data_IF_696703273471
#
_entry.id   IF_696703273471
#
_cell.length_a   1.000
_cell.length_b   1.000
_cell.length_c   1.000
_cell.angle_alpha   90.00
_cell.angle_beta   90.00
_cell.angle_gamma   90.00
#
_symmetry.space_group_name_H-M   'P 1'
#
loop_
_entity.id
_entity.type
_entity.pdbx_description
1 polymer ?
#
# COMPACT_ATOMS: atom_id res chain seq x y z
N UNK A 1 16.74 7.93 -20.83
CA UNK A 1 17.19 7.75 -19.73
C UNK A 1 16.08 8.65 -18.88
N UNK A 2 16.14 9.83 -18.86
CA UNK A 2 15.28 10.48 -17.19
C UNK A 2 13.92 10.18 -17.18
N UNK A 3 13.30 9.24 -18.18
CA UNK A 3 11.81 9.24 -18.03
C UNK A 3 11.77 7.65 -17.49
N UNK A 4 12.59 6.80 -17.67
CA UNK A 4 12.86 5.48 -16.86
C UNK A 4 12.93 5.88 -15.09
N UNK A 5 14.05 6.79 -15.11
CA UNK A 5 14.00 7.16 -13.90
C UNK A 5 13.15 7.36 -12.63
N UNK A 6 12.11 8.70 -13.74
CA UNK A 6 11.07 8.99 -12.86
C UNK A 6 9.98 8.12 -12.52
N UNK A 7 9.75 6.90 -13.23
CA UNK A 7 8.89 5.76 -13.04
C UNK A 7 9.50 5.27 -12.29
N UNK A 8 10.58 5.04 -12.23
CA UNK A 8 11.47 3.77 -11.22
C UNK A 8 11.16 4.33 -9.63
N UNK A 9 11.35 6.07 -9.42
CA UNK A 9 11.08 7.03 -8.16
C UNK A 9 9.86 6.51 -8.31
N UNK A 10 8.74 6.90 -9.24
CA UNK A 10 7.42 6.98 -8.81
C UNK A 10 6.83 6.13 -8.09
N UNK A 11 7.44 4.78 -8.42
CA UNK A 11 7.41 3.28 -8.35
C UNK A 11 7.89 3.13 -6.47
N UNK A 12 9.09 3.35 -6.80
CA UNK A 12 9.76 3.00 -5.12
C UNK A 12 8.76 3.96 -4.24
N UNK A 13 8.82 5.17 -4.45
CA UNK A 13 7.71 5.97 -3.15
C UNK A 13 6.71 5.55 -3.01
N UNK A 14 5.98 5.36 -4.40
CA UNK A 14 4.18 4.63 -3.94
C UNK A 14 4.56 3.37 -3.45
N UNK A 15 5.61 2.51 -3.60
CA UNK A 15 5.79 1.16 -2.30
C UNK A 15 5.43 1.38 -1.20
N UNK A 16 6.42 2.67 -0.89
CA UNK A 16 6.82 2.73 0.72
C UNK A 16 5.40 3.95 0.97
N UNK A 17 4.86 4.43 0.26
CA UNK A 17 3.17 4.81 1.04
C UNK A 17 2.44 3.63 1.04
N UNK A 18 2.52 2.50 0.03
CA UNK A 18 1.56 1.75 0.35
C UNK A 18 1.56 0.90 1.55
N UNK A 19 3.26 0.46 1.91
CA UNK A 19 3.93 0.21 2.78
C UNK A 19 3.48 0.42 4.50
N UNK A 20 3.67 1.60 4.59
CA UNK A 20 3.09 3.21 5.52
C UNK A 20 2.11 2.95 5.72
N UNK A 21 1.01 3.47 4.96
CA UNK A 21 -0.23 3.03 5.14
C UNK A 21 -0.67 1.76 5.62
N UNK A 22 -0.39 0.63 5.24
CA UNK A 22 -0.93 -0.33 5.63
C UNK A 22 -0.47 -0.97 6.74
N UNK A 23 0.74 -0.49 6.96
CA UNK A 23 1.38 -0.93 8.36
C UNK A 23 0.78 -0.09 9.52
N UNK A 24 0.45 1.68 9.20
CA UNK A 24 0.03 2.37 10.14
C UNK A 24 -1.82 1.89 10.64
N UNK A 25 -2.38 1.50 9.51
CA UNK A 25 -3.65 0.82 9.79
C UNK A 25 -3.22 -0.89 10.45
N UNK A 26 -2.86 -1.08 10.20
CA UNK A 26 -2.37 -3.00 11.01
C UNK A 26 -2.15 -2.79 12.19
N UNK A 27 -1.41 -1.61 12.71
CA UNK A 27 -0.92 -1.12 14.18
C UNK A 27 -1.21 -0.28 14.71
N UNK A 28 -2.38 0.16 14.16
CA UNK A 28 -3.41 1.54 14.50
C UNK A 28 -2.93 1.61 16.21
N UNK A 29 -3.40 0.55 17.12
CA UNK A 29 -3.66 0.72 18.28
C UNK A 29 -1.88 0.47 19.18
N UNK A 30 -1.05 0.23 18.54
CA UNK A 30 0.38 -0.10 19.13
C UNK A 30 0.99 1.50 19.04
N UNK A 31 0.72 2.10 17.83
CA UNK A 31 0.87 3.71 17.37
C UNK A 31 0.17 4.60 17.77
N UNK A 32 -1.04 4.16 18.46
CA UNK A 32 -2.00 4.75 19.50
C UNK A 32 -2.44 6.13 18.04
N UNK A 33 -2.37 5.68 16.63
CA UNK A 33 -2.84 6.23 15.62
C UNK A 33 -4.87 6.17 15.85
N UNK A 34 -5.57 7.45 15.67
CA UNK A 34 -7.09 7.78 15.89
C UNK A 34 -7.76 7.08 14.63
N UNK A 35 -8.73 6.06 14.81
CA UNK A 35 -9.19 4.87 13.90
C UNK A 35 -9.64 6.07 12.55
N UNK A 36 -9.84 7.41 12.67
CA UNK A 36 -10.55 8.21 11.18
C UNK A 36 -9.25 8.27 10.76
N UNK A 37 -7.44 8.55 11.50
CA UNK A 37 -6.51 8.70 10.35
C UNK A 37 -6.32 7.60 10.05
N UNK A 38 -6.18 6.14 11.11
CA UNK A 38 -5.89 5.04 10.53
C UNK A 38 -6.31 4.32 9.09
N UNK A 39 -8.15 5.03 8.66
CA UNK A 39 -8.50 4.72 7.52
C UNK A 39 -8.32 5.26 6.64
N UNK A 40 -8.16 6.64 6.92
CA UNK A 40 -7.16 7.87 5.95
C UNK A 40 -6.17 7.18 5.20
N UNK A 41 -5.39 7.37 6.16
CA UNK A 41 -3.64 6.23 5.82
C UNK A 41 -4.13 4.79 4.42
N UNK A 42 -5.01 4.13 5.14
CA UNK A 42 -4.85 3.22 4.09
C UNK A 42 -5.99 3.39 2.57
N UNK A 43 -6.99 4.23 2.72
CA UNK A 43 -7.64 4.87 1.36
C UNK A 43 -6.33 5.33 0.67
N UNK A 44 -5.34 6.52 1.43
CA UNK A 44 -4.54 6.89 0.22
C UNK A 44 -3.45 5.86 -0.04
N UNK A 45 -3.39 4.73 0.57
CA UNK A 45 -2.61 3.74 -0.06
C UNK A 45 -3.42 2.62 -0.75
N UNK A 46 -4.37 2.86 -0.80
CA UNK A 46 -5.07 1.85 -2.16
C UNK A 46 -5.70 2.74 -3.01
N UNK A 47 -5.06 4.34 -2.63
CA UNK A 47 -5.72 5.35 -4.18
C UNK A 47 -4.27 5.32 -5.08
N UNK A 48 -3.23 5.35 -4.45
CA UNK A 48 -1.32 5.21 -4.60
C UNK A 48 -1.34 4.16 -5.32
N UNK A 49 -2.22 3.01 -4.92
CA UNK A 49 -1.72 1.34 -5.52
C UNK A 49 -2.78 1.27 -6.97
N UNK A 50 -3.70 1.85 -6.97
CA UNK A 50 -4.21 1.97 -7.86
C UNK A 50 -3.71 3.00 -9.20
N UNK A 51 -3.27 4.15 -8.53
CA UNK A 51 -3.03 5.60 -9.63
C UNK A 51 -2.09 5.30 -10.14
N UNK A 52 -1.08 5.10 -9.56
CA UNK A 52 0.52 4.38 -9.89
C UNK A 52 0.91 3.22 -10.46
N UNK A 53 0.67 2.33 -9.06
CA UNK A 53 1.65 0.96 -8.78
C UNK A 53 0.59 0.08 -10.09
N UNK A 54 -0.71 0.38 -10.33
CA UNK A 54 -1.55 -0.33 -11.28
C UNK A 54 -1.42 -0.07 -13.09
N UNK A 55 -1.08 1.41 -12.91
CA UNK A 55 -0.95 1.68 -14.10
C UNK A 55 0.38 1.44 -14.89
N UNK A 56 1.58 2.02 -13.52
CA UNK A 56 3.21 1.92 -13.78
C UNK A 56 3.64 0.19 -14.14
N UNK A 57 3.25 -0.59 -13.10
CA UNK A 57 3.81 -1.97 -12.83
C UNK A 57 3.29 -3.09 -13.81
N UNK A 58 1.59 -2.82 -13.06
CA UNK A 58 0.76 -4.03 -13.90
C UNK A 58 0.38 -3.68 -15.63
N UNK A 59 -0.18 -2.39 -15.72
CA UNK A 59 -0.01 -2.09 -17.35
C UNK A 59 0.73 -1.40 -18.05
N UNK A 60 1.69 -0.66 -17.73
CA UNK A 60 2.69 -0.22 -18.58
C UNK A 60 4.08 -1.05 -18.82
N UNK A 61 4.24 -1.67 -17.94
CA UNK A 61 5.51 -2.81 -17.28
C UNK A 61 4.79 -4.19 -17.87
N UNK A 62 4.00 -4.43 -17.72
CA UNK A 62 3.38 -6.06 -17.79
C UNK A 62 3.53 -6.40 -16.68
N UNK A 63 4.08 -6.32 -15.35
CA UNK A 63 4.53 -7.04 -14.45
C UNK A 63 3.58 -7.67 -13.01
N UNK A 64 2.26 -8.13 -13.33
CA UNK A 64 1.27 -8.53 -12.89
C UNK A 64 1.96 -9.01 -11.30
N UNK A 65 2.71 -9.88 -11.30
CA UNK A 65 2.76 -10.44 -9.84
C UNK A 65 3.73 -9.60 -9.18
N UNK A 66 4.48 -8.25 -9.54
CA UNK A 66 5.29 -7.46 -8.56
C UNK A 66 3.95 -6.67 -8.32
N UNK A 67 3.35 -5.97 -9.23
CA UNK A 67 2.09 -5.42 -8.64
C UNK A 67 1.15 -6.06 -7.39
N UNK A 68 1.28 -7.18 -7.30
CA UNK A 68 0.83 -7.89 -6.86
C UNK A 68 1.44 -7.73 -5.46
N UNK A 69 2.89 -8.73 -5.07
CA UNK A 69 4.01 -8.39 -4.47
C UNK A 69 3.62 -6.89 -3.70
N UNK A 70 4.35 -6.40 -4.26
CA UNK A 70 4.55 -5.02 -3.82
C UNK A 70 3.35 -3.97 -2.91
N UNK A 71 2.17 -3.99 -3.63
CA UNK A 71 1.12 -2.97 -3.86
C UNK A 71 -0.25 -4.01 -3.35
N UNK A 72 -0.29 -4.71 -3.53
CA UNK A 72 -1.87 -5.18 -2.69
C UNK A 72 -1.86 -6.45 -2.17
N UNK A 73 -0.58 -7.33 -1.74
CA UNK A 73 -0.38 -8.25 -0.70
C UNK A 73 -0.41 -7.18 0.62
N UNK A 74 0.48 -6.37 0.68
CA UNK A 74 0.67 -5.23 1.95
C UNK A 74 -0.97 -5.16 2.17
N UNK A 75 -1.36 -4.42 1.42
CA UNK A 75 -3.26 -3.86 1.66
C UNK A 75 -3.69 -5.18 2.50
N UNK A 76 -3.82 -6.56 1.58
CA UNK A 76 -4.64 -7.46 2.17
C UNK A 76 -4.27 -7.43 3.56
N UNK A 77 -3.28 -7.81 3.77
CA UNK A 77 -2.73 -8.49 4.73
C UNK A 77 -2.60 -7.81 5.96
N UNK A 78 -2.65 -6.27 5.50
CA UNK A 78 -2.91 -5.38 6.87
C UNK A 78 -4.86 -5.13 7.09
N UNK A 79 -5.53 -5.72 6.11
CA UNK A 79 -7.29 -5.90 6.79
C UNK A 79 -7.26 -7.30 7.43
N UNK A 80 -6.47 -8.06 6.71
CA UNK A 80 -6.39 -9.32 7.62
C UNK A 80 -5.88 -9.45 9.20
N UNK A 81 -4.83 -8.57 9.76
CA UNK A 81 -4.49 -8.81 10.82
C UNK A 81 -5.38 -7.42 11.45
N UNK A 82 -5.52 -6.25 10.87
CA UNK A 82 -6.93 -5.98 11.91
C UNK A 82 -8.53 -6.25 12.34
N UNK A 83 -8.69 -7.69 11.07
CA UNK A 83 -9.89 -7.95 11.37
C UNK A 83 -9.48 -9.07 12.24
N UNK A 84 -8.28 -10.08 12.48
CA UNK A 84 -7.24 -10.92 13.78
C UNK A 84 -7.49 -9.93 15.23
N UNK A 85 -6.97 -9.11 14.76
CA UNK A 85 -6.87 -7.99 16.05
C UNK A 85 -8.64 -8.11 16.42
N UNK A 86 -9.27 -7.47 15.77
CA UNK A 86 -10.88 -7.40 16.16
C UNK A 86 -11.27 -8.31 16.89
N UNK A 87 -11.24 -8.92 16.40
CA UNK A 87 -12.06 -10.76 17.49
C UNK A 87 -10.86 -11.30 18.40
N UNK A 88 -9.96 -10.80 18.78
CA UNK A 88 -8.96 -11.10 20.09
C UNK A 88 -8.25 -12.22 20.06
N UNK A 89 -7.61 -12.74 18.49
CA UNK A 89 -6.62 -13.39 18.06
C UNK A 89 -5.50 -12.70 17.90
#
# INVERSE_FOLDING_TARGET
>A
MRVKLISFLSIFISTWIVLAGSIGFSFRDDFQIEPDKSYWFISVAIIIAYSIGFKLIYKDWGYKKTFILLHVLPIILAFISMATQSIGI
#
